data_IF_759705524862
#
_entry.id   IF_759705524862
#
_cell.length_a   1.000
_cell.length_b   1.000
_cell.length_c   1.000
_cell.angle_alpha   90.00
_cell.angle_beta   90.00
_cell.angle_gamma   90.00
#
_symmetry.space_group_name_H-M   'P 1'
#
loop_
_entity.id
_entity.type
_entity.pdbx_description
1 polymer ?
#
# COMPACT_ATOMS: atom_id res chain seq x y z
N UNK A 1 56.74 97.26 -22.88
CA UNK A 1 56.65 95.70 -22.53
C UNK A 1 56.03 95.61 -21.21
N UNK A 2 55.40 96.89 -20.39
CA UNK A 2 55.01 96.99 -19.51
C UNK A 2 53.48 96.17 -19.55
N UNK A 3 52.75 96.52 -20.56
CA UNK A 3 51.35 95.93 -20.82
C UNK A 3 51.45 94.80 -21.08
N UNK A 4 52.81 94.03 -21.80
CA UNK A 4 52.99 92.11 -22.08
C UNK A 4 53.19 91.59 -20.62
N UNK A 5 54.09 92.17 -19.97
CA UNK A 5 53.99 91.58 -18.34
C UNK A 5 52.63 91.79 -17.85
N UNK A 6 51.85 92.50 -17.86
CA UNK A 6 50.64 92.50 -17.07
C UNK A 6 49.80 91.46 -17.62
N UNK A 7 49.45 91.15 -19.03
CA UNK A 7 49.11 90.62 -20.02
C UNK A 7 49.79 88.85 -19.72
N UNK A 8 50.57 88.74 -19.44
CA UNK A 8 51.45 87.39 -19.22
C UNK A 8 51.06 86.99 -17.61
N UNK A 9 51.22 88.07 -17.06
CA UNK A 9 50.39 87.73 -15.81
C UNK A 9 49.06 87.26 -15.50
N UNK A 10 48.55 88.51 -15.68
CA UNK A 10 46.71 87.84 -16.02
C UNK A 10 46.41 86.24 -16.67
N UNK A 11 47.34 85.87 -17.40
CA UNK A 11 47.37 84.84 -18.33
C UNK A 11 47.21 83.23 -17.30
N UNK A 12 48.47 83.72 -16.38
CA UNK A 12 48.75 82.63 -15.55
C UNK A 12 47.90 82.60 -14.22
N UNK A 13 46.97 83.45 -14.29
CA UNK A 13 46.19 83.35 -13.06
C UNK A 13 44.49 82.33 -13.76
N UNK A 14 45.05 82.02 -14.94
CA UNK A 14 43.69 81.12 -15.13
C UNK A 14 44.45 79.41 -15.56
N UNK A 15 45.77 79.68 -15.54
CA UNK A 15 46.65 78.30 -15.51
C UNK A 15 45.99 77.48 -13.92
N UNK A 16 45.41 78.52 -12.82
CA UNK A 16 45.29 77.82 -11.61
C UNK A 16 43.88 77.58 -11.06
N UNK A 17 42.98 76.94 -12.04
CA UNK A 17 41.69 76.19 -11.65
C UNK A 17 41.96 75.09 -11.31
N UNK A 18 41.57 74.43 -10.31
CA UNK A 18 41.20 73.23 -9.74
C UNK A 18 39.99 72.72 -10.69
N UNK A 19 39.95 71.53 -11.88
CA UNK A 19 38.98 71.28 -11.91
C UNK A 19 38.10 70.37 -11.68
N UNK A 20 38.35 69.91 -10.93
CA UNK A 20 37.84 68.31 -9.97
C UNK A 20 38.34 68.18 -8.58
N UNK A 21 37.55 68.56 -7.65
CA UNK A 21 37.36 67.74 -6.40
C UNK A 21 36.35 66.47 -6.23
N UNK A 22 37.01 65.41 -5.53
CA UNK A 22 36.46 64.12 -5.20
C UNK A 22 35.44 65.23 -4.07
N UNK A 23 34.14 64.82 -3.91
CA UNK A 23 33.48 65.36 -2.54
C UNK A 23 33.31 63.89 -1.95
N UNK A 24 34.18 63.84 -0.85
CA UNK A 24 33.81 62.90 -0.32
C UNK A 24 32.66 63.30 1.15
N UNK A 25 31.58 63.35 0.93
CA UNK A 25 30.86 63.58 2.03
C UNK A 25 30.49 62.76 3.50
N UNK A 26 31.15 62.97 4.20
CA UNK A 26 30.82 62.03 5.54
C UNK A 26 29.46 61.75 5.99
N UNK A 27 28.71 62.92 5.98
CA UNK A 27 27.10 62.84 6.05
C UNK A 27 26.58 61.32 5.02
N UNK A 28 26.63 61.79 4.36
CA UNK A 28 25.87 60.70 3.39
C UNK A 28 26.71 59.60 3.22
N UNK A 29 27.96 59.24 3.77
CA UNK A 29 28.22 57.94 3.67
C UNK A 29 28.10 57.26 4.99
N UNK A 30 27.97 58.04 6.05
CA UNK A 30 27.41 57.26 7.20
C UNK A 30 25.77 57.15 7.03
N UNK A 31 25.21 57.84 6.38
CA UNK A 31 23.60 57.59 5.70
C UNK A 31 23.62 56.09 5.17
N UNK A 32 24.21 56.68 4.50
CA UNK A 32 24.61 55.08 3.21
C UNK A 32 24.69 53.66 4.36
N UNK A 33 25.98 53.76 4.81
CA UNK A 33 26.54 52.63 5.50
C UNK A 33 25.36 52.31 6.26
N UNK A 34 24.55 52.52 7.14
CA UNK A 34 23.24 52.31 7.89
C UNK A 34 22.64 51.50 7.58
N UNK A 35 21.66 52.12 5.99
CA UNK A 35 20.81 51.55 5.41
C UNK A 35 20.73 50.29 5.15
N UNK A 36 22.10 49.39 5.30
CA UNK A 36 22.03 47.54 4.77
C UNK A 36 23.02 47.40 5.72
N UNK A 37 23.85 47.51 6.32
CA UNK A 37 24.45 46.35 7.13
C UNK A 37 25.36 47.24 8.21
N UNK A 38 26.45 47.91 8.06
CA UNK A 38 27.68 48.62 8.78
C UNK A 38 26.97 49.31 9.75
N UNK A 39 26.93 48.73 11.20
CA UNK A 39 27.06 49.39 12.39
C UNK A 39 25.93 50.17 12.91
N UNK A 40 24.70 50.31 13.65
CA UNK A 40 24.29 51.58 14.16
C UNK A 40 24.64 52.25 15.43
N UNK A 41 26.15 53.32 14.44
CA UNK A 41 26.56 53.53 15.68
C UNK A 41 26.63 55.01 16.02
N UNK A 42 25.89 55.79 17.10
CA UNK A 42 25.67 56.85 17.38
C UNK A 42 26.85 57.92 17.26
N UNK A 43 27.93 57.67 16.96
CA UNK A 43 29.46 58.71 17.12
C UNK A 43 29.78 59.23 15.58
N UNK A 44 28.42 58.31 14.76
CA UNK A 44 28.35 58.51 13.18
C UNK A 44 27.19 59.57 13.20
N UNK A 45 26.10 59.88 13.87
CA UNK A 45 24.98 60.69 13.83
C UNK A 45 25.40 61.82 13.21
N UNK A 46 25.49 62.15 12.26
CA UNK A 46 25.73 63.92 11.48
C UNK A 46 24.69 64.38 10.78
N UNK A 47 24.54 65.63 11.00
CA UNK A 47 25.16 66.54 11.77
C UNK A 47 24.91 66.54 13.27
N UNK A 48 25.79 66.88 13.67
CA UNK A 48 25.70 67.13 15.69
C UNK A 48 25.34 68.48 15.71
N UNK A 49 24.46 68.52 16.92
CA UNK A 49 23.90 69.63 17.28
C UNK A 49 24.91 71.10 17.27
N UNK A 50 26.14 70.22 17.80
CA UNK A 50 27.12 71.67 17.29
C UNK A 50 27.17 72.52 19.00
N UNK A 51 27.62 73.70 19.19
CA UNK A 51 27.91 74.18 20.33
C UNK A 51 26.80 74.64 20.55
N UNK A 52 26.14 74.79 21.91
CA UNK A 52 24.81 74.87 22.88
C UNK A 52 23.77 74.50 21.45
N UNK A 53 23.82 73.60 20.69
CA UNK A 53 22.72 72.83 19.86
C UNK A 53 22.44 73.70 18.61
N UNK A 54 23.08 74.61 18.24
CA UNK A 54 22.95 76.19 17.61
C UNK A 54 22.93 75.39 15.96
N UNK A 55 23.35 74.40 16.10
CA UNK A 55 23.65 74.08 14.69
C UNK A 55 22.75 73.88 13.27
N UNK A 56 22.04 74.66 12.25
CA UNK A 56 20.97 74.23 11.73
C UNK A 56 20.86 73.56 11.27
N UNK A 57 21.65 72.81 11.00
CA UNK A 57 21.54 71.58 9.86
C UNK A 57 20.89 70.20 10.54
N UNK A 58 21.56 70.61 12.23
CA UNK A 58 20.97 69.45 12.47
C UNK A 58 19.29 69.64 13.02
N UNK A 59 19.16 70.62 13.06
CA UNK A 59 17.60 71.14 13.57
C UNK A 59 16.93 70.78 12.05
N UNK A 60 17.80 71.11 11.04
CA UNK A 60 17.05 70.35 9.73
C UNK A 60 17.00 69.30 9.82
N UNK A 61 17.61 68.49 10.12
CA UNK A 61 17.53 66.74 9.72
C UNK A 61 16.91 65.74 10.88
N UNK A 62 17.14 66.53 12.39
CA UNK A 62 16.74 65.61 13.51
C UNK A 62 15.48 66.04 13.95
N UNK A 63 15.51 67.61 13.57
CA UNK A 63 14.33 67.43 14.90
C UNK A 63 13.03 67.56 14.87
N UNK A 64 12.33 66.79 13.45
CA UNK A 64 11.17 65.96 13.01
C UNK A 64 11.21 64.15 13.93
N UNK A 65 12.56 63.94 13.76
CA UNK A 65 12.84 62.35 14.34
C UNK A 65 14.26 62.17 15.73
N UNK A 66 13.43 63.02 16.54
CA UNK A 66 14.36 63.07 17.96
C UNK A 66 14.78 61.85 18.58
N UNK A 67 13.89 60.66 18.14
CA UNK A 67 14.45 59.36 18.46
C UNK A 67 15.03 58.74 17.51
N UNK A 68 15.40 59.13 16.41
CA UNK A 68 16.30 58.10 15.22
C UNK A 68 17.48 57.76 15.70
N UNK A 69 18.69 58.49 16.18
CA UNK A 69 19.84 58.04 16.79
C UNK A 69 19.51 56.62 17.90
N UNK A 70 18.48 56.92 18.89
CA UNK A 70 18.36 55.92 19.66
C UNK A 70 17.75 54.23 19.62
N UNK A 71 17.27 54.41 18.28
CA UNK A 71 16.65 53.53 17.66
C UNK A 71 17.26 52.99 16.56
N UNK A 72 17.68 51.53 16.54
CA UNK A 72 18.23 50.53 15.51
C UNK A 72 17.03 50.51 14.52
N UNK A 73 17.34 51.07 13.52
CA UNK A 73 16.12 50.58 12.48
C UNK A 73 15.99 50.31 11.76
N UNK A 74 17.83 49.34 11.45
CA UNK A 74 18.02 48.76 9.89
C UNK A 74 17.58 47.19 9.83
N UNK A 75 16.58 47.26 8.37
CA UNK A 75 16.23 45.92 8.23
C UNK A 75 16.68 44.90 8.64
N UNK A 76 17.80 44.45 8.31
CA UNK A 76 18.91 43.30 8.77
C UNK A 76 19.62 43.49 10.34
N UNK A 77 19.22 44.42 10.32
CA UNK A 77 19.48 44.53 12.53
C UNK A 77 19.57 43.26 13.09
N UNK A 78 19.94 43.23 14.11
CA UNK A 78 19.80 41.69 15.11
C UNK A 78 17.87 41.61 15.26
N UNK A 79 17.36 42.62 15.42
CA UNK A 79 16.17 42.94 16.00
C UNK A 79 15.16 43.75 14.69
N UNK A 80 15.94 43.65 13.47
CA UNK A 80 15.11 44.32 12.09
C UNK A 80 13.96 43.36 12.35
N UNK A 81 13.00 43.88 10.98
CA UNK A 81 12.04 43.27 10.25
C UNK A 81 12.50 42.18 9.24
N UNK A 82 13.54 42.60 8.87
CA UNK A 82 13.74 41.37 7.43
C UNK A 82 14.21 40.47 8.41
N UNK A 83 15.19 40.22 9.41
CA UNK A 83 15.70 39.38 9.98
C UNK A 83 14.60 38.08 10.53
N UNK A 84 13.88 39.01 11.37
CA UNK A 84 12.47 38.45 12.36
C UNK A 84 11.65 37.59 11.29
N UNK A 85 11.67 38.21 9.55
CA UNK A 85 11.01 36.95 8.58
C UNK A 85 12.01 36.36 8.12
N UNK A 86 13.41 36.59 8.18
CA UNK A 86 14.16 35.44 7.64
C UNK A 86 14.14 34.06 8.52
N UNK A 87 13.81 34.72 10.14
CA UNK A 87 14.16 33.15 10.99
C UNK A 87 12.62 32.88 11.10
N UNK A 88 11.58 33.42 10.85
CA UNK A 88 10.13 32.77 10.48
C UNK A 88 10.14 32.15 9.82
N UNK A 89 10.31 32.39 8.53
CA UNK A 89 10.51 32.02 7.20
C UNK A 89 11.58 30.46 7.33
N UNK A 90 12.14 30.38 8.03
CA UNK A 90 13.30 29.58 8.26
C UNK A 90 12.65 28.41 9.32
N UNK A 91 11.97 28.62 10.32
CA UNK A 91 10.67 28.11 10.68
C UNK A 91 9.87 27.76 10.32
N UNK A 92 9.19 27.99 9.30
CA UNK A 92 8.13 27.43 8.80
C UNK A 92 8.58 26.49 8.10
N UNK A 93 9.96 26.51 7.18
CA UNK A 93 10.29 25.58 6.29
C UNK A 93 11.06 24.46 6.93
N UNK A 94 10.88 24.51 8.25
CA UNK A 94 11.38 23.10 9.27
C UNK A 94 10.17 22.60 9.49
N UNK A 95 8.75 23.43 10.08
CA UNK A 95 7.78 23.12 10.17
C UNK A 95 7.09 22.20 8.67
N UNK A 96 7.03 22.83 7.80
CA UNK A 96 6.63 22.51 6.31
C UNK A 96 7.66 20.95 6.12
N UNK A 97 8.99 20.74 6.67
CA UNK A 97 9.58 19.44 6.15
C UNK A 97 9.53 18.23 7.55
N UNK A 98 8.68 18.59 8.95
CA UNK A 98 8.27 18.10 10.13
C UNK A 98 6.79 17.18 9.18
N UNK A 99 5.94 17.91 8.63
CA UNK A 99 4.69 17.89 7.89
C UNK A 99 4.61 16.95 6.63
N UNK A 100 6.08 17.16 5.83
CA UNK A 100 6.30 16.25 5.23
C UNK A 100 7.06 15.12 5.09
N UNK A 101 7.40 14.56 6.04
CA UNK A 101 8.02 13.83 6.61
C UNK A 101 7.06 12.63 7.48
N UNK A 102 5.82 13.38 7.96
CA UNK A 102 4.95 12.80 8.38
C UNK A 102 4.16 12.20 7.43
N UNK A 103 3.36 13.00 6.70
CA UNK A 103 2.92 12.37 5.81
C UNK A 103 3.28 11.67 4.52
N UNK A 104 4.81 11.56 4.46
CA UNK A 104 5.32 10.41 3.56
C UNK A 104 5.53 9.06 4.63
N UNK A 105 6.01 9.13 5.97
CA UNK A 105 5.48 7.91 6.62
C UNK A 105 4.17 7.44 6.87
N UNK A 106 3.05 8.33 7.03
CA UNK A 106 1.85 8.21 7.03
C UNK A 106 1.46 7.51 5.71
N UNK A 107 1.96 7.97 4.29
CA UNK A 107 1.65 7.41 2.92
C UNK A 107 2.41 5.46 2.78
N UNK A 108 3.59 5.58 3.18
CA UNK A 108 4.12 4.18 3.45
C UNK A 108 3.84 3.28 4.67
N UNK A 109 3.26 3.87 5.55
CA UNK A 109 2.43 2.66 6.55
C UNK A 109 0.89 2.42 5.40
N UNK A 110 0.25 3.20 5.49
CA UNK A 110 -0.76 3.19 4.78
C UNK A 110 -0.45 2.13 3.47
N UNK A 111 0.12 2.22 2.77
CA UNK A 111 0.75 1.25 1.34
C UNK A 111 1.35 -0.14 1.91
N UNK A 112 2.21 -0.16 3.24
CA UNK A 112 2.29 -1.44 3.42
C UNK A 112 1.30 -2.17 3.99
N UNK A 113 0.03 -1.36 4.72
CA UNK A 113 -1.26 -2.25 5.52
C UNK A 113 -1.99 -2.26 3.76
N UNK A 114 -2.17 -1.53 3.05
CA UNK A 114 -3.06 -1.86 2.11
C UNK A 114 -2.65 -3.26 1.34
N UNK A 115 -1.15 -3.21 1.50
CA UNK A 115 -0.32 -4.61 0.19
C UNK A 115 -0.99 -5.87 1.87
N UNK A 116 -0.80 -5.50 2.48
CA UNK A 116 -0.95 -6.60 3.28
C UNK A 116 -2.62 -7.19 3.45
N UNK A 117 -3.09 -6.44 3.14
CA UNK A 117 -4.62 -6.37 2.94
C UNK A 117 -5.57 -7.01 1.63
N UNK A 118 -4.44 -6.88 0.70
CA UNK A 118 -4.99 -7.11 -0.80
C UNK A 118 -4.67 -8.26 -1.18
N UNK A 119 -5.70 -8.98 -1.26
CA UNK A 119 -6.29 -9.95 -2.03
C UNK A 119 -5.46 -10.30 -3.44
N UNK A 120 -5.24 -9.68 -3.96
CA UNK A 120 -4.06 -9.43 -5.61
C UNK A 120 -2.51 -10.01 -5.10
N UNK A 121 -2.33 -10.02 -3.59
CA UNK A 121 -0.81 -10.61 -3.63
C UNK A 121 -1.02 -11.78 -3.05
N UNK A 122 -1.65 -12.32 -2.92
CA UNK A 122 -2.46 -13.33 -2.36
C UNK A 122 -1.41 -14.83 -2.75
N UNK A 123 -1.19 -14.60 -4.42
CA UNK A 123 -0.48 -15.39 -4.34
C UNK A 123 1.10 -15.27 -4.81
N UNK A 124 1.64 -14.55 -3.87
CA UNK A 124 2.79 -13.98 -3.43
C UNK A 124 3.12 -14.32 -1.79
N UNK A 125 1.99 -14.56 -1.16
CA UNK A 125 2.71 -15.10 0.19
C UNK A 125 3.15 -16.68 0.11
N UNK A 126 4.69 -16.11 1.11
CA UNK A 126 5.09 -17.33 0.96
C UNK A 126 4.77 -18.55 1.56
N UNK A 127 3.53 -18.36 2.43
CA UNK A 127 2.84 -19.97 2.79
C UNK A 127 2.08 -20.46 2.24
N UNK A 128 1.13 -19.24 1.24
CA UNK A 128 0.84 -20.17 0.25
C UNK A 128 1.61 -20.90 -0.99
N UNK A 129 2.89 -19.99 -1.11
CA UNK A 129 3.83 -21.00 -2.32
C UNK A 129 4.45 -21.77 -1.53
N UNK A 130 4.75 -22.16 0.10
CA UNK A 130 5.79 -23.12 0.43
C UNK A 130 4.68 -24.24 0.42
N UNK A 131 3.37 -24.32 1.46
CA UNK A 131 2.34 -25.11 1.87
C UNK A 131 1.04 -25.30 1.21
N UNK A 132 -0.10 -24.19 1.06
CA UNK A 132 -1.34 -24.46 0.77
C UNK A 132 -1.38 -24.87 -0.89
N UNK A 133 -0.24 -23.99 -1.36
CA UNK A 133 -0.48 -24.43 -3.13
C UNK A 133 -0.18 -26.18 -3.17
N UNK A 134 0.59 -26.95 -2.30
CA UNK A 134 1.09 -28.03 -2.53
C UNK A 134 -0.37 -28.49 -2.20
N UNK A 135 -0.60 -28.87 -0.91
CA UNK A 135 -1.79 -29.17 -0.36
C UNK A 135 -3.22 -29.07 -0.61
N UNK A 136 -3.45 -28.16 -1.79
CA UNK A 136 -4.69 -27.66 -2.83
C UNK A 136 -4.24 -28.05 -4.11
N UNK A 137 -3.34 -29.46 -4.42
CA UNK A 137 -2.95 -29.56 -5.59
C UNK A 137 -3.88 -30.41 -6.20
N UNK A 138 -4.06 -31.52 -5.48
CA UNK A 138 -5.47 -32.24 -5.86
C UNK A 138 -6.74 -31.27 -6.26
N UNK A 139 -7.08 -30.75 -5.27
CA UNK A 139 -8.24 -30.09 -5.56
C UNK A 139 -8.32 -28.82 -6.74
N UNK A 140 -6.77 -28.33 -7.41
CA UNK A 140 -6.93 -27.00 -8.08
C UNK A 140 -6.35 -28.32 -9.38
N UNK A 141 -6.77 -29.74 -9.67
CA UNK A 141 -6.33 -30.48 -10.75
C UNK A 141 -7.54 -30.90 -11.50
N UNK A 142 -7.59 -31.43 -12.93
CA UNK A 142 -8.90 -31.87 -13.20
C UNK A 142 -9.51 -32.77 -12.14
N UNK A 143 -11.28 -32.86 -12.29
CA UNK A 143 -11.99 -33.49 -11.80
C UNK A 143 -11.68 -35.09 -12.71
N UNK A 144 -11.64 -35.36 -13.77
CA UNK A 144 -11.54 -36.84 -14.20
C UNK A 144 -10.26 -37.29 -13.84
N UNK A 145 -9.28 -37.01 -13.12
CA UNK A 145 -7.89 -37.73 -12.36
C UNK A 145 -8.80 -38.56 -11.30
N UNK A 146 -9.88 -37.97 -10.71
CA UNK A 146 -10.38 -38.65 -9.09
C UNK A 146 -11.58 -40.06 -9.46
N UNK A 147 -11.72 -40.19 -11.41
CA UNK A 147 -11.86 -41.75 -11.57
C UNK A 147 -10.99 -42.23 -11.88
N UNK A 148 -9.50 -42.16 -11.71
CA UNK A 148 -8.41 -42.85 -12.25
C UNK A 148 -7.96 -44.13 -11.23
N UNK A 149 -7.74 -44.93 -11.66
CA UNK A 149 -7.87 -46.35 -10.58
C UNK A 149 -9.34 -47.17 -10.44
N UNK A 150 -10.46 -46.25 -10.68
CA UNK A 150 -11.98 -47.27 -10.73
C UNK A 150 -11.66 -48.46 -11.79
N UNK A 151 -11.69 -49.36 -11.75
CA UNK A 151 -12.24 -49.72 -12.71
C UNK A 151 -13.39 -49.62 -13.61
N UNK A 152 -13.44 -49.65 -14.90
CA UNK A 152 -14.67 -49.67 -15.71
C UNK A 152 -16.41 -49.67 -15.25
N UNK A 153 -16.52 -50.58 -14.74
CA UNK A 153 -17.84 -50.91 -14.45
C UNK A 153 -18.38 -50.37 -12.71
N UNK A 154 -16.79 -49.51 -12.22
CA UNK A 154 -17.10 -48.80 -11.26
C UNK A 154 -17.26 -47.81 -11.32
N UNK A 155 -16.56 -47.22 -12.30
CA UNK A 155 -16.84 -45.70 -13.11
C UNK A 155 -18.21 -45.68 -13.52
N UNK A 156 -18.49 -46.83 -14.41
CA UNK A 156 -19.98 -46.99 -15.28
C UNK A 156 -21.12 -46.63 -13.69
N UNK A 157 -20.59 -47.38 -13.07
CA UNK A 157 -22.15 -47.18 -11.47
C UNK A 157 -21.69 -45.86 -10.90
N UNK A 158 -20.31 -44.91 -10.61
CA UNK A 158 -20.32 -44.25 -9.84
C UNK A 158 -20.71 -42.95 -10.72
N UNK A 159 -20.52 -42.64 -11.92
CA UNK A 159 -21.60 -41.78 -12.72
C UNK A 159 -22.80 -42.31 -12.56
N UNK A 160 -23.36 -43.41 -13.21
CA UNK A 160 -25.07 -43.57 -13.37
C UNK A 160 -25.61 -43.46 -12.06
N UNK A 161 -25.11 -43.51 -11.16
CA UNK A 161 -25.73 -43.35 -9.35
C UNK A 161 -25.49 -41.95 -8.73
N UNK A 162 -25.20 -40.94 -9.38
CA UNK A 162 -24.72 -39.62 -9.38
C UNK A 162 -24.24 -39.16 -8.29
N UNK A 163 -23.56 -40.06 -7.57
CA UNK A 163 -22.55 -40.40 -6.60
C UNK A 163 -21.01 -39.54 -7.39
N UNK A 164 -20.38 -39.14 -8.30
CA UNK A 164 -19.71 -38.36 -9.28
C UNK A 164 -19.82 -37.30 -9.50
N UNK A 165 -21.70 -36.91 -9.76
CA UNK A 165 -21.87 -35.70 -10.48
C UNK A 165 -22.03 -34.56 -8.83
N UNK A 166 -22.49 -35.41 -8.05
CA UNK A 166 -22.21 -34.87 -6.20
C UNK A 166 -21.37 -34.60 -5.96
N UNK A 167 -20.36 -35.40 -6.21
CA UNK A 167 -18.32 -35.26 -5.72
C UNK A 167 -17.41 -33.73 -6.80
N UNK A 168 -18.20 -33.82 -7.86
CA UNK A 168 -17.54 -32.35 -9.10
C UNK A 168 -18.61 -31.55 -8.57
N UNK A 169 -19.37 -31.18 -7.94
CA UNK A 169 -20.59 -30.22 -7.55
C UNK A 169 -19.87 -29.64 -6.27
N UNK A 170 -19.58 -30.70 -4.99
CA UNK A 170 -19.41 -29.99 -4.07
C UNK A 170 -17.87 -29.94 -3.89
N UNK A 171 -16.82 -30.14 -4.89
CA UNK A 171 -15.67 -29.75 -5.48
C UNK A 171 -15.22 -28.55 -5.59
N UNK A 172 -16.08 -27.94 -6.72
CA UNK A 172 -16.36 -27.11 -7.86
C UNK A 172 -16.93 -25.74 -6.78
N UNK A 173 -17.70 -26.05 -5.64
CA UNK A 173 -18.15 -25.10 -4.42
C UNK A 173 -16.83 -25.05 -3.97
N UNK A 174 -15.93 -25.33 -3.06
CA UNK A 174 -15.14 -25.93 -2.43
C UNK A 174 -13.64 -24.71 -3.67
N UNK A 175 -13.49 -25.09 -4.54
CA UNK A 175 -12.67 -24.26 -5.18
C UNK A 175 -13.21 -22.66 -5.71
N UNK A 176 -14.21 -22.50 -5.62
CA UNK A 176 -14.62 -21.03 -5.86
C UNK A 176 -14.40 -20.45 -4.69
N UNK A 177 -15.32 -21.36 -3.65
CA UNK A 177 -14.71 -20.59 -2.19
C UNK A 177 -13.44 -20.19 -2.01
N UNK A 178 -12.31 -21.07 -2.60
CA UNK A 178 -10.85 -21.03 -1.92
C UNK A 178 -10.45 -19.52 -3.40
N UNK A 179 -10.72 -19.27 -4.53
CA UNK A 179 -10.59 -18.73 -4.82
C UNK A 179 -11.25 -17.33 -4.91
N UNK A 180 -12.18 -17.15 -3.96
CA UNK A 180 -13.00 -15.71 -3.21
C UNK A 180 -11.71 -15.84 -2.80
N UNK A 181 -12.11 -16.51 -1.27
CA UNK A 181 -10.86 -16.10 0.12
C UNK A 181 -9.66 -15.44 -0.58
N UNK A 182 -8.60 -16.22 -2.09
CA UNK A 182 -7.66 -15.50 -2.12
C UNK A 182 -7.61 -14.32 -2.88
N UNK A 183 -9.27 -14.08 -3.56
CA UNK A 183 -9.08 -12.19 -4.48
C UNK A 183 -9.60 -11.30 -3.25
N UNK A 184 -10.40 -11.66 -2.34
CA UNK A 184 -11.13 -10.58 -1.16
C UNK A 184 -9.97 -10.17 -0.52
N UNK A 185 -10.37 -8.91 -0.08
CA UNK A 185 -9.72 -7.85 0.65
C UNK A 185 -9.66 -8.79 2.33
N UNK A 186 -8.74 -9.49 2.86
CA UNK A 186 -8.77 -9.86 3.80
C UNK A 186 -7.52 -9.98 4.73
N UNK A 187 -7.33 -9.25 5.93
CA UNK A 187 -5.76 -9.64 6.22
C UNK A 187 -5.65 -10.85 6.08
N UNK A 188 -3.76 -11.28 6.10
CA UNK A 188 -3.12 -12.24 5.91
C UNK A 188 -3.86 -13.12 7.31
N UNK A 189 -3.87 -12.76 8.34
CA UNK A 189 -4.12 -13.78 9.06
C UNK A 189 -5.55 -14.61 8.89
N UNK A 190 -6.79 -13.86 8.46
CA UNK A 190 -8.08 -13.98 8.42
C UNK A 190 -8.03 -15.75 6.98
N UNK A 191 -7.02 -14.81 6.38
CA UNK A 191 -6.73 -15.86 5.17
C UNK A 191 -6.29 -16.98 5.40
N UNK A 192 -5.61 -16.73 6.02
CA UNK A 192 -4.63 -18.35 6.45
C UNK A 192 -5.74 -19.05 7.25
N UNK A 193 -6.50 -18.79 8.39
CA UNK A 193 -7.79 -19.24 8.52
C UNK A 193 -8.62 -19.72 7.72
N UNK A 194 -9.03 -19.18 6.78
CA UNK A 194 -9.56 -19.59 5.86
C UNK A 194 -9.69 -21.06 5.30
N UNK A 195 -7.70 -20.74 4.26
CA UNK A 195 -7.31 -21.74 3.94
C UNK A 195 -7.05 -22.93 4.72
N UNK A 196 -7.28 -22.57 6.11
CA UNK A 196 -6.99 -24.04 7.15
C UNK A 196 -7.99 -24.58 6.96
N UNK A 197 -9.76 -23.95 7.52
CA UNK A 197 -10.72 -24.34 7.27
C UNK A 197 -10.83 -25.12 6.03
N UNK A 198 -10.62 -24.50 4.67
CA UNK A 198 -11.48 -25.43 3.30
C UNK A 198 -10.91 -26.51 3.34
N UNK A 199 -9.22 -26.43 3.81
CA UNK A 199 -8.49 -27.69 3.70
C UNK A 199 -8.75 -28.84 4.64
N UNK A 200 -9.40 -28.50 5.41
CA UNK A 200 -10.03 -29.38 6.58
C UNK A 200 -11.32 -30.25 5.59
N UNK A 201 -11.98 -28.91 5.48
CA UNK A 201 -13.41 -29.43 4.65
C UNK A 201 -13.05 -30.15 3.51
N UNK A 202 -12.12 -30.24 2.71
CA UNK A 202 -11.61 -30.61 1.55
C UNK A 202 -11.15 -32.35 1.69
N UNK A 203 -10.50 -32.53 3.10
CA UNK A 203 -9.79 -33.45 3.57
C UNK A 203 -11.54 -34.57 4.23
N UNK A 204 -12.45 -33.67 4.61
CA UNK A 204 -13.73 -34.45 5.11
C UNK A 204 -14.07 -35.15 4.01
N UNK A 205 -14.18 -34.10 2.46
CA UNK A 205 -14.86 -34.43 1.48
C UNK A 205 -14.37 -35.63 0.33
N UNK A 206 -12.91 -35.58 0.26
CA UNK A 206 -11.99 -36.78 0.33
C UNK A 206 -12.42 -37.84 0.89
N UNK A 207 -12.41 -37.75 1.93
CA UNK A 207 -12.69 -38.90 2.62
C UNK A 207 -13.79 -39.73 2.87
N UNK A 208 -14.90 -38.85 2.85
CA UNK A 208 -15.89 -39.55 2.08
C UNK A 208 -16.39 -39.98 0.81
N UNK A 209 -15.72 -39.40 0.03
CA UNK A 209 -15.37 -40.13 -1.46
C UNK A 209 -14.37 -41.13 -1.74
N UNK A 210 -13.67 -41.47 -0.88
CA UNK A 210 -12.92 -42.72 -0.76
C UNK A 210 -13.49 -44.14 -0.17
N UNK A 211 -14.85 -43.04 0.62
CA UNK A 211 -15.60 -44.20 1.25
C UNK A 211 -16.61 -44.54 0.41
N UNK A 212 -17.60 -44.07 -0.20
CA UNK A 212 -18.54 -44.08 -1.59
C UNK A 212 -17.73 -44.95 -2.46
N UNK A 213 -16.52 -44.24 -2.78
CA UNK A 213 -15.95 -45.55 -3.71
C UNK A 213 -15.86 -47.24 -3.12
N UNK A 214 -15.16 -46.93 -2.31
CA UNK A 214 -15.16 -48.41 -1.80
C UNK A 214 -16.88 -49.23 -1.83
N UNK A 215 -17.32 -48.13 -1.23
CA UNK A 215 -19.10 -49.21 -1.27
C UNK A 215 -19.90 -49.25 -2.19
N UNK A 216 -19.24 -48.75 -3.68
CA UNK A 216 -19.10 -49.07 -4.75
C UNK A 216 -19.03 -50.45 -5.43
N UNK A 217 -17.60 -50.45 -4.92
CA UNK A 217 -17.28 -51.39 -5.53
C UNK A 217 -17.46 -53.11 -4.28
N UNK A 218 -17.95 -52.88 -3.31
CA UNK A 218 -18.60 -53.78 -2.18
C UNK A 218 -19.84 -54.38 -3.01
N UNK A 219 -20.71 -53.12 -3.54
CA UNK A 219 -22.11 -53.34 -4.48
C UNK A 219 -22.01 -54.12 -4.94
N UNK A 220 -20.61 -54.03 -6.04
CA UNK A 220 -20.59 -53.80 -7.53
C UNK A 220 -20.25 -55.66 -7.38
N UNK A 221 -19.12 -55.86 -6.29
CA UNK A 221 -19.04 -57.50 -6.00
C UNK A 221 -19.86 -58.36 -5.73
N UNK A 222 -20.57 -57.69 -4.85
CA UNK A 222 -22.08 -58.52 -3.61
C UNK A 222 -23.05 -58.67 -5.16
N UNK A 223 -23.38 -58.01 -6.81
CA UNK A 223 -24.23 -57.90 -7.48
C UNK A 223 -23.45 -58.87 -8.54
N UNK A 224 -22.49 -58.84 -9.00
CA UNK A 224 -21.59 -59.95 -9.32
C UNK A 224 -22.03 -61.11 -9.37
N UNK A 225 -21.23 -61.09 -7.51
CA UNK A 225 -21.44 -62.44 -6.82
C UNK A 225 -23.40 -62.90 -7.07
N UNK A 226 -23.90 -62.23 -6.66
CA UNK A 226 -25.68 -62.65 -6.64
C UNK A 226 -25.71 -63.12 -8.03
N UNK A 227 -25.18 -62.33 -9.13
CA UNK A 227 -25.87 -62.46 -10.54
C UNK A 227 -25.06 -63.87 -10.67
N UNK A 228 -24.09 -64.17 -10.36
CA UNK A 228 -23.57 -65.75 -10.48
C UNK A 228 -24.32 -66.52 -10.01
N UNK A 229 -24.78 -67.03 -8.48
CA UNK A 229 -25.79 -67.77 -7.59
C UNK A 229 -26.82 -67.35 -8.98
N UNK A 230 -27.10 -66.77 -9.54
CA UNK A 230 -28.81 -66.60 -9.98
C UNK A 230 -28.68 -67.18 -11.36
N UNK A 231 -27.31 -67.75 -12.22
CA UNK A 231 -26.89 -67.90 -13.56
C UNK A 231 -26.19 -69.64 -12.95
N UNK A 232 -26.15 -70.04 -12.19
CA UNK A 232 -25.74 -71.17 -11.37
C UNK A 232 -26.61 -72.15 -10.66
N UNK A 233 -27.34 -71.28 -10.08
CA UNK A 233 -28.91 -72.06 -9.64
C UNK A 233 -29.89 -73.15 -10.33
N UNK A 234 -29.50 -74.40 -9.57
CA UNK A 234 -30.17 -75.48 -10.77
C UNK A 234 -31.38 -74.86 -11.26
N UNK A 235 -31.41 -75.13 -12.51
CA UNK A 235 -32.62 -75.11 -13.44
C UNK A 235 -33.63 -75.99 -12.79
N UNK A 236 -34.20 -75.50 -11.63
CA UNK A 236 -35.40 -76.33 -11.31
C UNK A 236 -36.08 -77.05 -12.23
N UNK A 237 -35.79 -77.92 -12.91
CA UNK A 237 -36.42 -78.74 -13.78
C UNK A 237 -37.86 -79.04 -13.56
N UNK A 238 -38.92 -78.63 -14.46
CA UNK A 238 -40.68 -78.80 -14.42
C UNK A 238 -40.84 -80.29 -14.05
N UNK A 239 -40.12 -81.45 -12.96
CA UNK A 239 -40.19 -82.71 -12.63
C UNK A 239 -40.96 -82.36 -11.21
N UNK A 240 -41.01 -81.73 -10.12
CA UNK A 240 -41.79 -81.94 -9.48
C UNK A 240 -43.13 -82.27 -9.82
N UNK A 241 -43.39 -83.25 -9.39
CA UNK A 241 -44.91 -83.95 -9.28
C UNK A 241 -45.92 -82.79 -8.71
N UNK A 242 -46.62 -82.72 -9.57
CA UNK A 242 -47.35 -81.58 -8.79
C UNK A 242 -48.05 -81.86 -8.23
N UNK A 243 -48.42 -81.23 -7.06
CA UNK A 243 -49.27 -81.35 -5.58
C UNK A 243 -50.80 -82.30 -5.67
N UNK A 244 -51.11 -81.89 -6.72
CA UNK A 244 -52.33 -82.45 -6.87
C UNK A 244 -52.05 -84.21 -7.11
N UNK A 245 -51.29 -84.59 -7.84
CA UNK A 245 -51.07 -85.87 -8.44
C UNK A 245 -50.40 -86.87 -6.66
N UNK A 246 -50.11 -86.06 -5.64
CA UNK A 246 -49.10 -86.16 -4.20
C UNK A 246 -50.97 -86.50 -3.70
N UNK A 247 -51.63 -85.87 -3.71
CA UNK A 247 -52.89 -85.76 -2.98
C UNK A 247 -53.94 -86.84 -3.29
N UNK A 248 -53.86 -86.93 -4.72
CA UNK A 248 -54.69 -88.40 -5.88
C UNK A 248 -53.97 -89.84 -5.45
N UNK A 249 -52.59 -89.63 -4.52
CA UNK A 249 -51.81 -90.79 -4.40
C UNK A 249 -52.06 -91.00 -3.08
N UNK A 250 -52.17 -89.90 -1.89
CA UNK A 250 -52.62 -90.20 -0.69
C UNK A 250 -54.17 -90.65 -0.58
N UNK A 251 -55.01 -90.24 -1.47
CA UNK A 251 -56.83 -90.38 -1.12
C UNK A 251 -56.74 -91.37 -1.88
N UNK A 252 -56.35 -92.29 -2.59
CA UNK A 252 -56.24 -93.66 -2.89
C UNK A 252 -55.64 -94.67 -1.83
N UNK A 253 -54.91 -94.38 -1.20
CA UNK A 253 -54.19 -95.23 -0.10
C UNK A 253 -55.11 -94.39 1.41
N UNK A 254 -56.09 -93.70 1.37
CA UNK A 254 -56.45 -93.46 2.21
C UNK A 254 -58.03 -94.32 2.57
N UNK A 255 -58.10 -95.82 2.88
CA UNK A 255 -59.39 -96.39 3.49
C UNK A 255 -60.14 -95.21 4.03
N UNK A 256 -61.32 -94.52 3.55
CA UNK A 256 -62.59 -94.12 3.79
C UNK A 256 -63.71 -95.10 3.36
#
# INVERSE_FOLDING_TARGET
MKKLILMLLMGLRVLCCPAQRIVSDEHIKNQQERMVFKQWDRDKFTPKPGFLGLNPYYWLTWALHPNYPGSDLRPLGPQGPQTQRIALALAMSQADQAYQLHSDTLKAQALMKASAFSGLLSDMDPLWQLYYRYAFAPLLSTPENELEGAGAKARAYLISSGLYSWFAEERESLLERLQTARKTTLSRGERLLSYQRMLGEYHKLEAVWEEKKRLAWKHISISDAAGILHKSGPKLSPASRRDIAIADEILKHSKL
#
